data_IF_244865830399
#
_entry.id   IF_244865830399
#
_cell.length_a   1.000
_cell.length_b   1.000
_cell.length_c   1.000
_cell.angle_alpha   90.00
_cell.angle_beta   90.00
_cell.angle_gamma   90.00
#
_symmetry.space_group_name_H-M   'P 1'
#
loop_
_entity.id
_entity.type
_entity.pdbx_description
1 polymer ?
#
# COMPACT_ATOMS: atom_id res chain seq x y z
N UNK A 1 41.76 9.67 -6.91
CA UNK A 1 41.61 9.12 -5.52
C UNK A 1 40.78 7.53 -5.56
N UNK A 2 41.18 7.02 -5.89
CA UNK A 2 40.14 5.79 -5.81
C UNK A 2 39.61 4.82 -4.90
N UNK A 3 37.92 4.76 -5.27
CA UNK A 3 37.36 4.76 -3.85
C UNK A 3 37.23 3.08 -4.05
N UNK A 4 37.86 2.07 -3.75
CA UNK A 4 37.55 0.06 -3.39
C UNK A 4 36.02 0.12 -3.11
N UNK A 5 35.88 -0.34 -3.83
CA UNK A 5 34.48 -1.03 -3.70
C UNK A 5 34.30 -2.44 -3.09
N UNK A 6 34.52 -2.04 -1.67
CA UNK A 6 33.95 -3.31 -1.16
C UNK A 6 32.63 -4.12 -1.18
N UNK A 7 32.46 -5.18 -1.41
CA UNK A 7 31.39 -5.92 -1.81
C UNK A 7 31.19 -6.40 -0.35
N UNK A 8 30.14 -6.36 -0.12
CA UNK A 8 29.63 -6.97 1.60
C UNK A 8 28.57 -7.78 0.94
N UNK A 9 29.02 -9.57 1.14
CA UNK A 9 27.78 -9.84 1.23
C UNK A 9 27.10 -10.48 2.28
N UNK A 10 25.89 -10.17 2.10
CA UNK A 10 24.59 -9.90 3.31
C UNK A 10 23.91 -11.11 3.12
N UNK A 11 24.83 -12.16 3.63
CA UNK A 11 24.11 -13.53 3.68
C UNK A 11 22.41 -13.47 4.92
N UNK A 12 21.20 -13.39 4.06
CA UNK A 12 20.37 -12.96 4.88
C UNK A 12 20.15 -14.80 5.41
N UNK A 13 20.31 -15.08 6.56
CA UNK A 13 20.08 -15.99 7.45
C UNK A 13 18.14 -16.78 7.17
N UNK A 14 18.41 -17.20 6.32
CA UNK A 14 17.17 -17.93 6.28
C UNK A 14 17.15 -19.26 6.94
N UNK A 15 16.16 -19.27 8.29
CA UNK A 15 16.23 -20.83 8.88
C UNK A 15 15.05 -21.63 7.98
N UNK A 16 15.49 -22.41 7.64
CA UNK A 16 14.77 -23.49 7.00
C UNK A 16 14.93 -24.63 8.13
N UNK A 17 13.77 -24.87 8.92
CA UNK A 17 13.10 -25.66 9.69
C UNK A 17 12.33 -26.78 8.80
N UNK A 18 12.89 -28.27 8.33
CA UNK A 18 12.62 -29.24 7.71
C UNK A 18 11.63 -30.27 8.74
N UNK A 19 10.41 -30.41 8.38
CA UNK A 19 9.58 -31.66 8.61
C UNK A 19 9.34 -32.34 7.12
N UNK A 20 9.33 -33.10 6.92
CA UNK A 20 9.45 -34.32 6.81
C UNK A 20 8.41 -35.11 6.37
N UNK A 21 8.81 -36.17 5.13
CA UNK A 21 8.20 -37.01 4.13
C UNK A 21 6.62 -37.75 4.80
N UNK A 22 5.77 -37.50 3.78
CA UNK A 22 5.25 -38.75 4.11
C UNK A 22 4.81 -39.16 2.88
N UNK A 23 5.24 -40.27 2.47
CA UNK A 23 4.24 -41.04 0.97
C UNK A 23 2.92 -41.23 0.88
N UNK A 24 1.70 -41.60 0.39
CA UNK A 24 1.29 -42.68 -0.24
C UNK A 24 0.77 -42.14 -1.65
N UNK A 25 1.03 -43.61 -2.17
CA UNK A 25 0.44 -43.34 -3.45
C UNK A 25 -0.85 -43.96 -4.01
N UNK A 26 -0.96 -43.89 -5.35
CA UNK A 26 -2.11 -44.74 -6.40
C UNK A 26 -3.37 -44.17 -6.35
N UNK A 27 -4.59 -43.77 -7.54
CA UNK A 27 -3.96 -44.69 -8.69
C UNK A 27 -5.08 -44.12 -9.31
N UNK A 28 -4.80 -44.22 -11.17
CA UNK A 28 -5.65 -44.37 -11.99
C UNK A 28 -7.33 -43.93 -12.10
N UNK A 29 -7.35 -42.51 -13.02
CA UNK A 29 -8.04 -43.59 -14.66
C UNK A 29 -8.45 -42.77 -15.55
N UNK A 30 -8.18 -43.39 -16.99
CA UNK A 30 -8.29 -42.84 -18.04
C UNK A 30 -9.20 -42.19 -18.66
N UNK A 31 -8.86 -41.73 -19.98
CA UNK A 31 -9.91 -41.66 -20.93
C UNK A 31 -10.58 -39.84 -21.21
N UNK A 32 -10.80 -39.39 -22.49
CA UNK A 32 -10.38 -39.78 -23.90
C UNK A 32 -10.27 -38.51 -24.57
N UNK A 33 -10.04 -38.81 -25.93
CA UNK A 33 -9.81 -37.43 -26.84
C UNK A 33 -11.39 -37.42 -27.50
N UNK A 34 -11.54 -36.02 -28.10
CA UNK A 34 -12.12 -35.53 -29.64
C UNK A 34 -11.51 -34.10 -29.54
N UNK A 35 -10.76 -33.73 -30.67
CA UNK A 35 -11.08 -33.42 -32.14
C UNK A 35 -12.40 -32.63 -32.18
N UNK A 36 -12.09 -30.99 -33.43
CA UNK A 36 -12.83 -30.75 -33.85
C UNK A 36 -12.98 -29.13 -34.24
N UNK A 37 -13.07 -28.66 -34.48
CA UNK A 37 -12.98 -27.88 -36.01
C UNK A 37 -13.06 -26.45 -36.26
N UNK A 38 -12.67 -25.81 -37.60
CA UNK A 38 -13.06 -24.93 -38.55
C UNK A 38 -13.51 -23.99 -38.01
N UNK A 39 -12.98 -22.48 -38.27
CA UNK A 39 -13.41 -21.55 -38.87
C UNK A 39 -14.63 -21.12 -40.08
N UNK A 40 -14.79 -19.86 -39.82
CA UNK A 40 -15.35 -18.81 -40.80
C UNK A 40 -17.19 -18.40 -40.28
N UNK A 41 -17.14 -17.61 -41.02
CA UNK A 41 -18.29 -15.95 -41.19
C UNK A 41 -18.54 -15.15 -39.87
N UNK A 42 -18.68 -14.10 -40.43
CA UNK A 42 -18.83 -13.00 -41.15
C UNK A 42 -19.20 -11.83 -41.35
N UNK A 43 -18.77 -10.56 -41.73
CA UNK A 43 -19.11 -9.28 -41.83
C UNK A 43 -20.43 -9.50 -42.64
N UNK A 44 -21.31 -8.15 -42.74
CA UNK A 44 -20.49 -6.83 -42.61
C UNK A 44 -21.85 -5.77 -42.25
N UNK A 45 -21.61 -4.69 -42.63
CA UNK A 45 -22.13 -2.75 -42.47
C UNK A 45 -22.13 -2.31 -41.20
N UNK A 46 -21.95 -1.16 -40.82
CA UNK A 46 -21.90 -0.32 -42.44
C UNK A 46 -21.84 1.20 -41.34
N UNK A 47 -21.61 2.30 -42.31
CA UNK A 47 -22.03 3.81 -41.84
C UNK A 47 -20.99 4.99 -42.04
N UNK A 48 -20.70 5.57 -42.84
CA UNK A 48 -19.87 6.57 -42.98
C UNK A 48 -20.76 7.83 -42.46
N UNK A 49 -19.91 9.15 -42.04
CA UNK A 49 -20.38 10.55 -42.20
C UNK A 49 -19.52 11.18 -41.32
N UNK A 50 -18.58 12.00 -42.08
CA UNK A 50 -18.35 13.06 -42.50
C UNK A 50 -19.09 14.05 -41.85
N UNK A 51 -18.50 15.06 -41.66
CA UNK A 51 -18.84 16.63 -41.58
C UNK A 51 -18.60 17.79 -40.00
N UNK A 52 -17.32 18.45 -40.53
CA UNK A 52 -17.24 19.89 -39.98
C UNK A 52 -16.31 20.65 -39.03
N UNK A 53 -15.68 21.58 -39.85
CA UNK A 53 -15.00 22.08 -39.51
C UNK A 53 -15.91 23.18 -38.85
N UNK A 54 -15.35 24.71 -37.79
CA UNK A 54 -15.12 25.74 -38.00
C UNK A 54 -15.10 26.79 -36.75
N UNK A 55 -13.78 27.35 -36.51
CA UNK A 55 -13.65 28.35 -35.92
C UNK A 55 -14.21 29.01 -34.36
N UNK A 56 -13.70 29.57 -33.90
CA UNK A 56 -13.48 30.83 -33.64
C UNK A 56 -13.49 31.54 -31.99
N UNK A 57 -12.27 32.28 -31.83
CA UNK A 57 -12.76 33.46 -30.63
C UNK A 57 -10.96 33.43 -29.62
N UNK A 58 -10.25 34.40 -30.28
CA UNK A 58 -9.49 34.68 -29.44
C UNK A 58 -9.77 36.28 -28.63
N UNK A 59 -9.98 36.06 -27.35
CA UNK A 59 -10.04 37.40 -26.33
C UNK A 59 -8.91 37.92 -25.82
N UNK A 60 -7.89 38.78 -25.62
CA UNK A 60 -6.63 39.25 -24.83
C UNK A 60 -7.45 39.88 -23.64
N UNK A 61 -6.57 40.15 -22.08
CA UNK A 61 -6.54 41.38 -21.69
C UNK A 61 -6.18 41.56 -20.50
N UNK A 62 -5.44 41.29 -19.82
CA UNK A 62 -5.57 41.58 -18.42
C UNK A 62 -4.36 41.91 -17.56
N UNK A 63 -3.02 42.32 -18.03
CA UNK A 63 -2.15 42.56 -16.64
C UNK A 63 -2.62 42.87 -15.51
N UNK A 64 -2.40 43.00 -14.19
CA UNK A 64 -2.00 43.63 -13.45
C UNK A 64 -0.70 43.40 -12.16
N UNK A 65 0.05 44.23 -12.04
CA UNK A 65 1.26 44.05 -11.34
C UNK A 65 1.20 44.46 -9.85
N UNK A 66 2.24 43.66 -8.84
CA UNK A 66 2.53 44.43 -7.62
C UNK A 66 1.62 43.46 -6.30
N UNK A 67 2.73 43.08 -5.85
CA UNK A 67 2.06 42.61 -4.34
C UNK A 67 3.47 41.48 -3.89
N UNK A 68 4.61 41.89 -3.25
CA UNK A 68 5.59 41.49 -2.38
C UNK A 68 4.86 40.41 -1.58
N UNK A 69 5.80 39.11 -1.12
CA UNK A 69 6.24 39.10 -0.05
C UNK A 69 7.39 38.59 0.48
N UNK A 70 7.82 39.61 1.42
CA UNK A 70 8.31 39.24 3.18
C UNK A 70 8.85 38.02 3.49
N UNK A 71 9.67 37.90 3.31
CA UNK A 71 10.95 37.18 4.10
C UNK A 71 10.43 36.89 5.30
N UNK A 72 9.75 35.59 5.63
CA UNK A 72 9.83 34.97 7.07
C UNK A 72 9.92 33.41 6.62
N UNK A 73 10.79 32.83 7.52
CA UNK A 73 10.86 31.48 7.76
C UNK A 73 10.21 30.44 8.01
N UNK A 74 10.16 29.15 7.83
CA UNK A 74 9.71 28.36 8.77
C UNK A 74 8.71 27.13 7.89
N UNK A 75 9.32 26.23 7.49
CA UNK A 75 8.82 25.02 7.00
C UNK A 75 9.26 24.26 5.90
N UNK A 76 10.02 23.44 6.32
CA UNK A 76 10.58 22.51 5.88
C UNK A 76 9.64 21.02 4.99
N UNK A 77 8.50 21.82 4.20
CA UNK A 77 7.82 21.25 3.48
C UNK A 77 8.75 20.69 2.39
N UNK A 78 9.51 19.86 2.35
CA UNK A 78 10.68 19.36 1.54
C UNK A 78 10.19 18.29 1.05
N UNK A 79 9.46 18.04 -0.06
CA UNK A 79 9.44 16.81 -0.86
C UNK A 79 10.92 16.67 -1.70
N UNK A 80 11.87 15.96 -1.00
CA UNK A 80 13.24 15.83 -0.67
C UNK A 80 13.08 14.67 -2.20
N UNK A 81 13.85 15.53 -3.30
CA UNK A 81 13.79 14.12 -4.61
C UNK A 81 14.22 12.71 -3.70
N UNK A 82 13.96 11.67 -4.28
CA UNK A 82 14.60 10.66 -3.31
C UNK A 82 15.83 10.22 -3.37
N UNK A 83 16.74 10.36 -2.18
CA UNK A 83 18.09 10.48 -2.27
C UNK A 83 18.16 8.98 -2.45
N UNK A 84 18.09 8.23 -1.78
CA UNK A 84 18.11 6.70 -1.71
C UNK A 84 17.50 5.93 -2.75
N UNK A 85 17.48 5.98 -4.15
CA UNK A 85 15.91 5.33 -4.79
C UNK A 85 16.52 4.13 -5.26
N UNK A 86 17.90 3.71 -5.18
CA UNK A 86 18.22 2.48 -5.36
C UNK A 86 18.04 0.96 -4.10
N UNK A 87 18.70 1.86 -3.29
CA UNK A 87 18.52 1.43 -1.61
C UNK A 87 16.91 0.74 -1.50
N UNK A 88 16.20 2.07 -2.10
CA UNK A 88 14.59 1.80 -2.00
C UNK A 88 13.85 0.74 -3.00
N UNK A 89 14.35 0.66 -3.91
CA UNK A 89 14.09 -0.25 -4.92
C UNK A 89 14.80 -1.66 -4.45
N UNK A 90 15.62 -1.28 -4.24
CA UNK A 90 16.14 -3.06 -3.10
C UNK A 90 15.57 -3.71 -1.95
N UNK A 91 14.86 -2.27 -1.20
CA UNK A 91 14.43 -2.78 0.17
C UNK A 91 13.10 -2.92 -0.56
N UNK A 92 11.91 -2.50 -0.98
CA UNK A 92 10.92 -2.63 -1.74
C UNK A 92 10.63 -3.99 -2.66
N UNK A 93 11.35 -4.51 -3.43
CA UNK A 93 11.76 -5.52 -4.66
C UNK A 93 10.27 -5.12 -5.14
N UNK A 94 10.55 -4.01 -6.22
CA UNK A 94 9.17 -3.54 -6.71
C UNK A 94 8.26 -4.50 -8.01
N UNK A 95 7.38 -4.69 -7.81
CA UNK A 95 7.15 -6.17 -9.35
C UNK A 95 5.63 -5.40 -10.02
N UNK A 96 6.00 -5.81 -11.18
CA UNK A 96 4.91 -4.70 -11.96
C UNK A 96 3.74 -5.55 -12.44
N UNK A 97 3.39 -6.33 -11.47
CA UNK A 97 1.76 -6.83 -11.41
C UNK A 97 0.95 -6.98 -10.44
N UNK A 98 -0.11 -6.68 -10.63
CA UNK A 98 -0.91 -6.24 -9.68
C UNK A 98 -1.35 -6.75 -8.23
N UNK A 99 -1.54 -7.28 -7.13
CA UNK A 99 -1.83 -7.65 -6.13
C UNK A 99 -3.24 -8.24 -6.43
N UNK A 100 -2.86 -9.76 -5.76
CA UNK A 100 -4.13 -10.81 -6.32
C UNK A 100 -4.59 -11.25 -4.72
N UNK A 101 -4.52 -10.02 -4.04
CA UNK A 101 -5.11 -10.06 -2.44
C UNK A 101 -6.34 -9.27 -2.61
N UNK A 102 -7.46 -9.69 -2.12
CA UNK A 102 -8.83 -9.14 -1.53
C UNK A 102 -8.75 -8.20 -0.63
N UNK A 103 -10.01 -7.01 -0.54
CA UNK A 103 -10.54 -6.23 0.39
C UNK A 103 -11.91 -6.52 -0.08
N UNK A 104 -12.65 -6.94 1.39
CA UNK A 104 -13.62 -7.18 1.32
C UNK A 104 -13.87 -6.21 2.90
N UNK A 105 -15.22 -5.75 2.33
CA UNK A 105 -16.05 -5.09 3.56
C UNK A 105 -16.70 -6.19 4.05
N UNK A 106 -16.62 -6.13 5.66
CA UNK A 106 -17.22 -7.25 6.20
C UNK A 106 -18.72 -6.89 6.74
N UNK A 107 -18.61 -5.75 7.23
CA UNK A 107 -19.67 -4.78 7.85
C UNK A 107 -19.88 -3.48 7.64
N UNK A 108 -20.71 -2.74 8.20
CA UNK A 108 -20.29 -0.99 8.27
C UNK A 108 -21.33 -0.63 8.78
N UNK A 109 -21.12 0.05 10.39
CA UNK A 109 -21.75 0.25 11.37
C UNK A 109 -21.37 1.76 11.69
N UNK A 110 -22.26 2.94 11.60
CA UNK A 110 -22.38 4.63 12.33
C UNK A 110 -20.99 4.63 11.66
N UNK A 111 -20.99 4.64 10.35
CA UNK A 111 -19.59 5.24 9.70
C UNK A 111 -18.19 4.31 9.84
N UNK A 112 -18.65 3.84 10.28
CA UNK A 112 -17.12 2.81 10.45
C UNK A 112 -17.50 1.49 9.67
N UNK A 113 -16.11 0.87 8.68
CA UNK A 113 -16.42 0.03 8.06
C UNK A 113 -15.52 -0.90 8.67
N UNK A 114 -15.57 -2.27 8.87
CA UNK A 114 -14.38 -3.14 9.17
C UNK A 114 -14.69 -4.08 8.07
N UNK A 115 -12.86 -3.97 7.83
CA UNK A 115 -12.19 -4.86 6.33
C UNK A 115 -11.65 -5.64 6.56
N UNK A 116 -11.84 -7.03 5.55
CA UNK A 116 -10.38 -7.87 5.01
C UNK A 116 -10.04 -7.23 4.31
N UNK A 117 -8.16 -7.59 4.60
CA UNK A 117 -7.27 -7.24 3.50
C UNK A 117 -6.24 -8.42 3.39
N UNK A 118 -6.58 -9.31 2.18
CA UNK A 118 -5.86 -10.41 2.30
C UNK A 118 -3.93 -9.29 1.49
N UNK A 119 -3.22 -9.26 2.45
CA UNK A 119 -1.70 -8.96 2.17
C UNK A 119 -0.96 -10.41 2.56
N UNK A 120 -1.16 -11.28 2.41
CA UNK A 120 -0.99 -12.59 2.76
C UNK A 120 1.09 -12.78 1.77
N UNK A 121 0.87 -11.90 0.67
CA UNK A 121 1.91 -11.88 -0.22
C UNK A 121 2.43 -13.36 -0.83
N UNK A 122 1.27 -14.69 -0.27
CA UNK A 122 1.14 -15.63 -0.60
C UNK A 122 2.40 -17.27 0.65
N UNK A 123 2.47 -15.70 1.46
CA UNK A 123 3.75 -16.12 3.03
C UNK A 123 4.71 -15.85 2.62
N UNK A 124 5.30 -16.49 4.17
CA UNK A 124 6.81 -15.49 4.43
C UNK A 124 7.80 -16.02 3.11
N UNK A 125 7.56 -17.29 2.60
CA UNK A 125 8.33 -18.33 1.54
C UNK A 125 8.39 -16.91 -0.13
N UNK A 126 6.91 -16.22 -0.24
CA UNK A 126 6.66 -15.93 -1.57
C UNK A 126 6.48 -14.86 -1.60
N UNK A 127 6.78 -13.94 -0.64
CA UNK A 127 6.53 -12.08 -0.49
C UNK A 127 7.53 -11.69 -1.13
N UNK A 128 8.68 -12.35 -1.51
CA UNK A 128 9.31 -11.40 -2.43
C UNK A 128 8.89 -11.81 -3.85
N UNK A 129 8.38 -12.47 -4.14
CA UNK A 129 7.46 -13.14 -5.63
C UNK A 129 5.74 -12.16 -5.57
N UNK A 130 5.43 -11.56 -4.79
CA UNK A 130 4.47 -10.99 -4.66
C UNK A 130 4.14 -9.43 -4.14
N UNK A 131 3.09 -8.86 -5.22
CA UNK A 131 3.35 -7.29 -4.87
C UNK A 131 2.87 -7.16 -3.81
N UNK A 132 2.78 -5.31 -3.41
CA UNK A 132 1.96 -4.80 -2.36
C UNK A 132 0.40 -4.79 -2.86
N UNK A 133 -0.39 -5.19 -1.35
CA UNK A 133 -1.86 -4.78 -1.92
C UNK A 133 -1.78 -2.97 -1.55
N UNK A 134 -2.62 -2.27 -2.76
CA UNK A 134 -2.83 -0.88 -2.32
C UNK A 134 -4.30 -0.58 -1.90
N UNK A 135 -4.55 0.37 -1.14
CA UNK A 135 -5.59 0.49 -0.59
C UNK A 135 -6.48 2.11 -0.21
N UNK A 136 -7.46 2.48 -1.38
CA UNK A 136 -8.27 3.79 -0.61
C UNK A 136 -9.23 3.21 0.23
N UNK A 137 -9.18 4.32 1.47
CA UNK A 137 -10.01 4.95 2.53
C UNK A 137 -10.88 5.29 2.45
N UNK A 138 -11.17 6.01 1.60
CA UNK A 138 -12.48 6.19 0.82
C UNK A 138 -13.60 6.11 0.39
N UNK A 139 -13.26 5.04 -0.58
CA UNK A 139 -13.61 3.81 -1.24
C UNK A 139 -13.68 2.43 -0.53
N UNK A 140 -12.64 2.30 -0.08
CA UNK A 140 -12.58 0.83 1.06
C UNK A 140 -12.30 -0.20 -0.01
N UNK A 141 -11.79 0.16 -1.18
CA UNK A 141 -11.59 -0.82 -2.39
C UNK A 141 -9.70 -0.83 -2.47
N UNK A 142 -9.51 -1.69 -3.04
CA UNK A 142 -8.01 -1.74 -3.75
C UNK A 142 -8.10 -0.91 -4.70
N UNK A 143 -6.61 -0.38 -4.49
CA UNK A 143 -6.58 0.81 -6.06
C UNK A 143 -5.63 -0.49 -6.96
N UNK A 144 -6.06 -0.30 -8.56
CA UNK A 144 -5.38 -0.95 -9.70
C UNK A 144 -4.17 -0.45 -9.84
N UNK A 145 -3.21 -0.54 -9.30
CA UNK A 145 -1.59 -0.19 -9.30
C UNK A 145 -1.22 -1.53 -9.67
N UNK A 146 -0.04 -1.10 -9.85
CA UNK A 146 1.52 -2.24 -9.39
C UNK A 146 2.50 -1.53 -9.07
N UNK A 147 3.43 -2.06 -7.74
CA UNK A 147 4.31 -1.88 -7.26
C UNK A 147 5.35 -0.48 -8.51
N UNK A 148 5.60 -0.79 -9.26
CA UNK A 148 6.23 -0.05 -10.39
C UNK A 148 5.56 1.45 -10.39
N UNK A 149 3.81 1.41 -10.44
CA UNK A 149 3.21 2.45 -11.22
C UNK A 149 2.91 3.39 -9.70
N UNK A 150 2.69 2.80 -8.70
CA UNK A 150 2.20 3.41 -7.26
C UNK A 150 2.94 5.04 -6.85
N UNK A 151 4.31 4.53 -7.15
CA UNK A 151 5.04 5.75 -6.62
C UNK A 151 4.87 7.09 -7.45
N UNK A 152 3.85 7.23 -8.49
CA UNK A 152 3.71 8.17 -8.93
C UNK A 152 2.07 8.20 -8.63
N UNK A 153 1.32 7.61 -8.10
CA UNK A 153 -0.19 7.60 -8.14
C UNK A 153 -0.40 8.26 -6.70
N UNK A 154 -1.76 8.91 -6.66
CA UNK A 154 -1.84 9.30 -5.07
C UNK A 154 -3.27 8.99 -4.76
N UNK A 155 -3.66 8.37 -5.58
CA UNK A 155 -5.24 7.77 -5.12
C UNK A 155 -5.04 6.53 -4.06
N UNK A 156 -3.66 6.26 -4.06
CA UNK A 156 -3.81 4.90 -2.73
C UNK A 156 -3.18 5.92 -1.27
N UNK A 157 -3.97 4.82 -0.18
CA UNK A 157 -3.41 5.37 1.27
C UNK A 157 -2.65 5.07 1.96
N UNK A 158 -2.91 3.34 1.86
CA UNK A 158 -2.21 2.63 2.17
C UNK A 158 -1.81 1.63 1.18
N UNK A 159 -0.55 0.80 1.65
CA UNK A 159 -0.15 -0.16 1.00
C UNK A 159 0.52 -1.23 1.86
N UNK A 160 -0.21 -2.40 1.50
CA UNK A 160 0.12 -3.32 3.00
C UNK A 160 1.21 -4.41 2.02
N UNK A 161 1.73 -5.15 3.13
CA UNK A 161 2.75 -6.62 2.81
C UNK A 161 2.89 -7.07 4.01
N UNK A 162 2.48 -8.43 4.52
CA UNK A 162 3.01 -9.21 5.50
C UNK A 162 2.59 -8.35 6.36
N UNK A 163 3.74 -8.25 7.98
CA UNK A 163 3.24 -7.84 8.91
C UNK A 163 3.52 -5.84 8.47
N UNK A 164 3.69 -5.07 7.35
CA UNK A 164 4.55 -3.94 6.27
C UNK A 164 3.16 -3.12 6.43
N UNK A 165 2.72 -2.25 7.09
CA UNK A 165 2.04 -0.82 6.71
C UNK A 165 2.66 0.22 6.28
N UNK A 166 2.57 1.13 5.01
CA UNK A 166 2.89 2.07 4.99
C UNK A 166 1.52 2.86 3.76
N UNK A 167 2.30 4.47 4.48
CA UNK A 167 1.50 5.19 3.92
C UNK A 167 1.99 5.94 2.37
N UNK A 168 1.01 6.75 1.70
CA UNK A 168 1.38 7.12 0.38
C UNK A 168 2.45 8.53 0.32
N UNK A 169 3.23 8.51 1.08
CA UNK A 169 4.24 9.63 1.30
C UNK A 169 5.73 9.57 1.38
N UNK A 170 6.15 10.19 1.28
CA UNK A 170 7.85 10.13 1.03
C UNK A 170 8.07 8.79 0.42
N UNK A 171 9.28 8.32 1.98
CA UNK A 171 9.89 6.88 1.13
C UNK A 171 8.76 6.25 0.89
N UNK A 172 7.84 5.98 1.24
CA UNK A 172 6.34 4.77 1.03
C UNK A 172 5.53 5.71 -0.55
N UNK A 173 5.69 7.04 -0.51
CA UNK A 173 5.10 6.96 -2.46
C UNK A 173 5.57 8.71 -2.07
N UNK A 174 6.15 8.44 -3.43
CA UNK A 174 6.86 10.47 -3.78
C UNK A 174 6.06 10.90 -4.39
N UNK A 175 4.65 10.58 -4.91
CA UNK A 175 3.34 11.88 -5.24
C UNK A 175 2.88 11.84 -4.30
N UNK A 176 2.60 11.40 -3.00
CA UNK A 176 1.74 11.38 -2.09
C UNK A 176 1.84 12.29 -1.17
N UNK A 177 0.99 12.83 -0.60
CA UNK A 177 1.23 13.28 0.96
C UNK A 177 0.52 13.09 2.10
N UNK A 178 0.16 11.66 1.88
CA UNK A 178 -0.50 10.96 3.44
C UNK A 178 0.47 10.98 4.04
N UNK A 179 0.36 10.22 5.57
CA UNK A 179 1.21 10.34 6.51
C UNK A 179 0.23 9.68 7.58
N UNK A 180 0.76 9.08 8.81
CA UNK A 180 0.17 8.42 9.91
C UNK A 180 0.94 8.83 11.07
N UNK A 181 -0.15 8.89 12.03
CA UNK A 181 0.18 9.38 13.26
C UNK A 181 -0.45 8.02 14.18
N UNK A 182 0.11 7.68 15.83
CA UNK A 182 -1.05 6.66 16.62
C UNK A 182 -1.08 7.57 17.66
N UNK A 183 -2.62 7.42 18.05
CA UNK A 183 -2.95 7.86 19.53
C UNK A 183 -3.33 6.97 20.40
N UNK A 184 -2.73 7.26 21.24
CA UNK A 184 -3.38 6.62 23.04
C UNK A 184 -4.53 6.59 23.04
N UNK A 185 -5.94 6.19 22.24
CA UNK A 185 -6.86 6.25 22.37
C UNK A 185 -7.88 5.28 21.51
N UNK A 186 -8.66 5.18 22.02
CA UNK A 186 -10.14 4.05 21.57
C UNK A 186 -10.49 4.70 20.26
N UNK A 187 -10.81 3.47 19.42
CA UNK A 187 -11.54 3.92 17.81
C UNK A 187 -12.63 5.51 18.34
N UNK A 188 -13.53 4.55 19.07
CA UNK A 188 -15.04 5.26 19.25
C UNK A 188 -14.51 6.71 19.99
N UNK A 189 -13.42 7.28 20.48
CA UNK A 189 -12.97 8.42 21.11
C UNK A 189 -12.08 9.08 20.24
N UNK A 190 -11.65 8.88 19.65
CA UNK A 190 -11.11 9.87 18.36
C UNK A 190 -12.27 10.22 17.27
N UNK A 191 -12.19 11.93 17.05
CA UNK A 191 -13.12 12.61 17.08
C UNK A 191 -12.06 13.63 15.99
N UNK A 192 -13.43 14.69 15.45
CA UNK A 192 -12.61 15.63 14.35
C UNK A 192 -11.85 16.88 14.97
N UNK A 193 -11.47 16.49 16.38
CA UNK A 193 -10.69 17.63 16.86
C UNK A 193 -9.25 16.81 17.06
N UNK A 194 -9.18 15.92 16.77
CA UNK A 194 -7.96 15.03 16.36
C UNK A 194 -7.24 15.23 15.17
N UNK A 195 -8.12 15.52 14.51
CA UNK A 195 -7.98 15.57 12.56
C UNK A 195 -6.66 16.57 12.41
N UNK A 196 -6.30 17.51 13.16
CA UNK A 196 -5.15 18.53 13.03
C UNK A 196 -3.50 18.11 13.45
N UNK A 197 -3.96 17.01 14.00
CA UNK A 197 -2.96 15.95 14.29
C UNK A 197 -1.40 16.01 13.43
N UNK A 198 -0.25 16.11 14.25
CA UNK A 198 1.49 16.47 13.05
C UNK A 198 1.26 14.54 13.13
N UNK A 199 1.40 14.46 11.33
CA UNK A 199 1.33 13.75 10.58
C UNK A 199 2.52 12.81 9.96
N UNK A 200 3.27 11.97 10.63
CA UNK A 200 4.33 11.67 9.80
C UNK A 200 4.88 11.36 8.45
N UNK A 201 5.54 11.11 7.69
CA UNK A 201 5.49 10.62 6.66
C UNK A 201 6.38 9.50 6.91
N UNK A 202 5.99 8.91 5.69
CA UNK A 202 7.62 7.58 5.58
C UNK A 202 8.64 8.08 5.12
N UNK A 203 9.97 8.07 6.38
CA UNK A 203 11.38 8.19 6.15
C UNK A 203 12.22 6.76 6.42
N UNK A 204 12.12 5.71 5.75
CA UNK A 204 13.18 4.15 5.94
C UNK A 204 14.86 4.76 5.91
N UNK A 205 14.99 5.85 5.30
CA UNK A 205 16.57 5.15 5.39
C UNK A 205 17.26 7.01 6.20
N UNK A 206 18.23 6.60 6.75
CA UNK A 206 19.24 7.44 7.09
C UNK A 206 20.13 8.60 6.12
N UNK A 207 20.69 9.94 6.91
CA UNK A 207 21.61 10.32 5.52
C UNK A 207 22.11 9.53 5.03
N UNK A 208 22.90 8.44 5.21
CA UNK A 208 24.05 7.83 4.55
C UNK A 208 23.12 6.33 3.67
N UNK A 209 21.84 6.65 3.62
CA UNK A 209 20.90 5.98 2.77
C UNK A 209 21.02 4.51 3.37
N UNK A 210 20.89 4.25 4.89
CA UNK A 210 20.88 3.11 5.24
C UNK A 210 19.52 3.00 5.90
N UNK A 211 19.11 1.75 5.55
CA UNK A 211 17.82 0.90 6.04
C UNK A 211 17.34 0.85 7.43
N UNK A 212 16.45 1.80 7.85
CA UNK A 212 15.74 1.85 9.15
C UNK A 212 14.85 0.53 9.39
N UNK A 213 15.41 -0.27 10.44
CA UNK A 213 14.45 -1.39 10.53
C UNK A 213 13.71 -1.57 11.96
N UNK A 214 12.76 -1.99 11.72
CA UNK A 214 11.79 -1.89 13.31
C UNK A 214 12.15 -2.63 14.28
N UNK A 215 11.64 -2.97 15.28
CA UNK A 215 12.11 -4.42 16.19
C UNK A 215 11.92 -5.68 16.10
N UNK A 216 11.07 -5.83 15.09
CA UNK A 216 10.91 -7.25 14.33
C UNK A 216 12.02 -7.25 12.69
N UNK A 217 12.52 -6.65 12.02
CA UNK A 217 13.37 -6.68 11.28
C UNK A 217 12.71 -6.13 10.27
N UNK A 218 11.55 -6.01 9.92
CA UNK A 218 10.58 -5.03 8.74
C UNK A 218 11.36 -3.55 8.51
N UNK A 219 10.89 -3.31 7.46
CA UNK A 219 11.59 -1.71 6.99
C UNK A 219 10.36 -0.76 8.36
N UNK A 220 11.04 0.26 8.61
CA UNK A 220 10.28 1.34 9.56
C UNK A 220 9.59 2.06 9.27
N UNK A 221 8.04 1.86 9.33
CA UNK A 221 7.76 2.21 8.05
C UNK A 221 6.59 3.63 9.62
N UNK A 222 5.98 4.58 9.00
CA UNK A 222 4.84 5.51 10.14
C UNK A 222 3.73 4.62 11.04
N UNK A 223 3.98 2.96 10.45
CA UNK A 223 2.77 2.42 11.98
C UNK A 223 3.90 1.47 12.66
N UNK A 224 5.11 1.93 12.39
CA UNK A 224 5.97 1.28 13.64
C UNK A 224 5.18 1.20 14.96
N UNK A 225 5.24 -0.18 15.82
CA UNK A 225 4.36 -0.24 17.29
C UNK A 225 3.03 -0.73 16.36
N UNK A 226 2.47 -0.89 15.49
CA UNK A 226 1.06 -1.67 15.42
C UNK A 226 1.36 -2.84 15.32
N UNK A 227 2.16 -3.64 15.78
CA UNK A 227 2.01 -5.24 16.23
C UNK A 227 3.07 -5.19 17.46
N UNK A 228 3.12 -6.36 18.27
CA UNK A 228 4.04 -6.93 18.77
C UNK A 228 4.18 -8.13 18.69
N UNK A 229 5.21 -9.08 18.96
CA UNK A 229 5.79 -10.33 18.29
C UNK A 229 6.00 -11.27 19.57
N UNK A 230 5.19 -12.17 20.06
CA UNK A 230 5.18 -12.84 21.15
C UNK A 230 5.03 -14.46 20.38
N UNK A 231 6.36 -15.03 20.72
CA UNK A 231 6.72 -16.61 20.20
C UNK A 231 6.04 -17.02 19.03
N UNK A 232 6.08 -16.54 17.84
CA UNK A 232 5.97 -16.41 16.29
C UNK A 232 4.71 -15.72 16.33
N UNK A 233 3.66 -15.15 17.30
CA UNK A 233 2.38 -14.49 16.51
C UNK A 233 2.70 -12.97 16.94
N UNK A 234 1.80 -12.78 16.00
CA UNK A 234 1.97 -11.27 15.56
C UNK A 234 0.75 -10.68 16.16
N UNK A 235 0.32 -10.04 17.56
CA UNK A 235 -0.78 -9.24 17.57
C UNK A 235 -0.53 -8.24 17.95
N UNK A 236 -1.93 -7.53 17.47
CA UNK A 236 -1.69 -5.78 17.54
C UNK A 236 -1.49 -5.68 18.86
N UNK A 237 -0.74 -4.11 18.65
CA UNK A 237 -0.44 -3.44 20.07
C UNK A 237 -1.52 -2.49 20.28
N UNK A 238 -2.80 -2.85 19.94
CA UNK A 238 -3.80 -1.84 20.23
C UNK A 238 -3.38 -0.41 19.96
N UNK A 239 -4.80 0.80 20.31
CA UNK A 239 -4.90 1.93 19.97
C UNK A 239 -5.44 2.78 18.80
N UNK A 240 -5.17 3.68 18.67
CA UNK A 240 -6.11 4.54 17.16
C UNK A 240 -4.85 5.10 16.22
N UNK A 241 -5.20 4.60 14.93
CA UNK A 241 -4.05 5.16 13.99
C UNK A 241 -4.95 6.27 13.45
N UNK A 242 -4.18 7.89 13.54
CA UNK A 242 -5.03 8.38 12.14
C UNK A 242 -4.08 8.40 10.69
N UNK A 243 -5.00 8.04 9.43
CA UNK A 243 -4.32 8.51 8.79
C UNK A 243 -4.44 9.65 7.18
N UNK A 244 -3.47 10.54 7.58
CA UNK A 244 -3.36 11.60 5.87
C UNK A 244 -3.81 10.52 4.69
N UNK A 245 -4.71 10.74 3.95
CA UNK A 245 -5.25 10.40 2.97
C UNK A 245 -4.04 10.49 1.67
N UNK A 246 -3.59 9.74 0.79
CA UNK A 246 -2.76 9.98 -0.50
C UNK A 246 -2.35 11.24 -0.92
N UNK A 247 -3.93 11.64 -1.46
CA UNK A 247 -3.99 12.98 -1.87
C UNK A 247 -3.91 14.43 -0.75
N UNK A 248 -3.72 13.81 0.35
CA UNK A 248 -3.45 15.00 1.06
C UNK A 248 -4.71 15.55 1.58
N UNK A 249 -6.18 15.13 0.93
CA UNK A 249 -7.27 15.97 1.54
C UNK A 249 -8.30 15.34 2.69
N UNK A 250 -8.08 13.82 2.83
CA UNK A 250 -9.04 13.68 3.98
C UNK A 250 -8.28 12.75 4.82
N UNK A 251 -8.59 13.27 6.00
CA UNK A 251 -8.41 12.05 7.73
C UNK A 251 -9.46 10.71 8.10
N UNK A 252 -8.67 9.76 8.24
CA UNK A 252 -9.22 8.52 8.54
C UNK A 252 -8.57 8.38 9.94
N UNK A 253 -9.79 7.43 10.65
CA UNK A 253 -9.41 6.72 11.99
C UNK A 253 -9.17 5.08 11.61
N UNK A 254 -8.24 4.41 12.23
CA UNK A 254 -8.01 3.49 11.83
C UNK A 254 -7.65 2.55 13.09
N UNK A 255 -7.83 1.13 13.18
CA UNK A 255 -7.47 0.24 13.80
C UNK A 255 -7.10 -1.10 13.35
N UNK A 256 -6.55 -1.57 13.90
CA UNK A 256 -5.86 -3.09 13.01
C UNK A 256 -6.19 -4.28 14.44
N UNK A 257 -7.21 -4.75 14.17
CA UNK A 257 -7.73 -5.97 14.72
C UNK A 257 -7.39 -7.43 14.93
N UNK A 258 -6.98 -7.46 14.11
CA UNK A 258 -6.29 -8.84 13.43
C UNK A 258 -5.59 -8.92 12.66
N UNK A 259 -4.17 -9.51 12.39
CA UNK A 259 -3.52 -10.02 11.29
C UNK A 259 -3.35 -11.45 10.39
N UNK A 260 -4.53 -12.35 11.34
CA UNK A 260 -5.13 -13.82 11.14
C UNK A 260 -6.49 -13.48 10.32
N UNK A 261 -7.03 -13.03 10.40
CA UNK A 261 -8.47 -13.40 10.10
C UNK A 261 -8.23 -14.10 8.63
N UNK A 262 -10.10 -14.54 8.74
CA UNK A 262 -10.31 -15.22 7.30
C UNK A 262 -10.94 -14.25 6.64
N UNK A 263 -11.55 -14.38 5.05
CA UNK A 263 -12.43 -13.52 4.76
C UNK A 263 -13.97 -13.25 4.60
N UNK A 264 -14.28 -14.08 6.21
CA UNK A 264 -15.78 -13.70 6.77
C UNK A 264 -15.31 -13.79 8.27
N UNK A 265 -14.04 -12.41 8.49
CA UNK A 265 -14.36 -11.46 9.90
C UNK A 265 -13.66 -12.71 10.61
N UNK A 266 -13.62 -14.29 10.65
CA UNK A 266 -13.29 -15.15 11.63
C UNK A 266 -11.89 -15.16 12.06
N UNK A 267 -10.99 -15.35 13.25
CA UNK A 267 -10.11 -15.33 13.16
C UNK A 267 -9.43 -16.96 12.45
N UNK A 268 -8.23 -16.43 12.19
CA UNK A 268 -7.67 -17.94 11.41
C UNK A 268 -6.10 -18.14 11.88
N UNK A 269 -5.39 -18.82 10.55
CA UNK A 269 -3.97 -18.82 10.86
C UNK A 269 -2.68 -18.29 10.26
N UNK A 270 -3.25 -17.65 9.00
CA UNK A 270 -2.64 -17.55 8.03
C UNK A 270 -2.21 -16.30 7.73
N UNK A 271 -1.02 -15.84 8.16
CA UNK A 271 -0.82 -14.69 8.28
C UNK A 271 -0.75 -13.40 7.69
N UNK A 272 -0.98 -12.19 7.50
CA UNK A 272 -1.07 -11.01 6.15
C UNK A 272 -2.10 -10.80 6.00
N UNK A 273 -3.32 -11.17 6.91
CA UNK A 273 -4.78 -11.14 6.70
C UNK A 273 -5.22 -10.34 7.41
N UNK A 274 -5.50 -9.32 7.66
CA UNK A 274 -5.82 -8.59 8.31
C UNK A 274 -7.50 -7.99 8.29
N UNK A 275 -7.48 -7.72 9.68
CA UNK A 275 -9.19 -7.33 9.86
C UNK A 275 -8.52 -5.70 10.41
N UNK A 276 -9.21 -4.94 9.82
CA UNK A 276 -9.22 -3.30 10.09
C UNK A 276 -10.50 -2.79 10.22
N UNK A 277 -10.47 -1.60 11.69
CA UNK A 277 -11.89 -0.96 11.37
C UNK A 277 -11.17 0.30 11.14
N UNK A 278 -12.11 1.45 10.03
CA UNK A 278 -11.56 2.21 9.32
C UNK A 278 -12.83 3.16 9.01
N UNK A 279 -12.86 4.79 9.84
CA UNK A 279 -13.90 5.58 9.37
C UNK A 279 -13.62 7.29 9.30
N UNK A 280 -13.74 7.63 8.15
CA UNK A 280 -13.37 9.46 7.88
C UNK A 280 -13.37 9.81 9.17
N UNK A 281 -12.54 11.03 9.73
CA UNK A 281 -12.71 11.62 10.50
C UNK A 281 -13.06 13.44 9.67
N UNK A 282 -14.56 13.70 10.27
CA UNK A 282 -15.10 14.28 9.25
C UNK A 282 -14.93 15.68 10.54
N UNK A 283 -14.37 16.84 9.96
CA UNK A 283 -14.40 17.73 10.59
C UNK A 283 -15.46 18.88 11.11
#
# INVERSE_FOLDING_TARGET
MSRSAKWLTIAIAIWAFGCGDDENGGSGSEGGAASGGDSQGGAPLGGAAEGGSANGGASDGGAADGGAPTDGGGGSGGGSSPVCTEERTEALGPIDTMSTGDVIVLDEEDGAATLFVDASAGGIQEQANNPWIYLDLATLEKVAVTDVSADADTAWDLAIKRPVVRTNSGDGGYAGEGGAVRLDAAFDDVTSADANAAFETEGWFDADCTLKLDAGGAISTTFDGWYEYDNTVVSPGGGTWLVRAGDGVKVFKLEILDYYSNPDGSSGTAGGRYRLRVAEVTP
#
